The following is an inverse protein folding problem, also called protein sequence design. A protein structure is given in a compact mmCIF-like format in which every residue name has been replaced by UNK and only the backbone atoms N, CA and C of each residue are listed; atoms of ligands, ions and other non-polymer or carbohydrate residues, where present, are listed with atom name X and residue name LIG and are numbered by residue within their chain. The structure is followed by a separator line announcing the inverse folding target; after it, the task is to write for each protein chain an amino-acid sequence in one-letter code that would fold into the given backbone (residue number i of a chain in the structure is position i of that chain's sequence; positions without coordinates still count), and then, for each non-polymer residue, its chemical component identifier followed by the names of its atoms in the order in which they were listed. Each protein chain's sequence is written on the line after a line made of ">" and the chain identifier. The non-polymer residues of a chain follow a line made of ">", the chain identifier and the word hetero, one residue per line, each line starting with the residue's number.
data_IF_771459762878
#
_entry.id   IF_771459762878
#
_cell.length_a   1.000
_cell.length_b   1.000
_cell.length_c   1.000
_cell.angle_alpha   90.00
_cell.angle_beta   90.00
_cell.angle_gamma   90.00
#
_symmetry.space_group_name_H-M   'P 1'
#
loop_
_entity.id
_entity.type
_entity.pdbx_description
1 polymer ?
#
# COMPACT_ATOMS: atom_id res chain seq x y z
N UNK A 1 -6.82 1.71 -4.62
CA UNK A 1 -6.52 1.55 -3.62
C UNK A 1 -4.98 1.82 -2.90
N UNK A 2 -4.36 2.37 -2.08
CA UNK A 2 -3.09 1.65 -2.00
C UNK A 2 -2.99 0.83 -0.40
N UNK A 3 -2.00 -0.37 -0.76
CA UNK A 3 -1.73 -1.05 0.92
C UNK A 3 -0.51 -0.63 0.94
N UNK A 4 -0.21 -0.13 2.07
CA UNK A 4 1.61 -0.42 2.25
C UNK A 4 1.67 -1.06 3.24
N UNK A 5 2.84 -1.99 2.66
CA UNK A 5 3.20 -3.19 3.08
C UNK A 5 2.46 -4.65 2.78
N UNK A 6 3.19 -6.08 2.29
CA UNK A 6 2.77 -7.06 2.02
C UNK A 6 2.94 -7.84 2.39
N UNK A 7 2.87 -7.61 4.19
CA UNK A 7 3.15 -8.94 5.46
C UNK A 7 1.61 -9.54 5.00
N UNK A 8 1.51 -10.43 5.98
CA UNK A 8 0.18 -11.15 6.10
C UNK A 8 -0.73 -10.33 6.58
N UNK A 9 -1.05 -9.48 7.64
CA UNK A 9 -1.58 -8.07 7.25
C UNK A 9 -2.54 -7.66 6.10
N UNK A 10 -1.23 -7.19 5.09
CA UNK A 10 -1.39 -5.88 4.30
C UNK A 10 -1.82 -7.39 2.86
N UNK A 11 -1.58 -8.41 2.78
CA UNK A 11 -1.47 -9.25 1.51
C UNK A 11 -3.40 -9.72 2.12
N UNK A 12 -3.76 -10.09 3.17
CA UNK A 12 -5.11 -9.80 3.69
C UNK A 12 -5.69 -8.84 2.84
N UNK A 13 -6.10 -7.66 3.13
CA UNK A 13 -6.36 -6.35 2.63
C UNK A 13 -6.55 -6.49 1.51
N UNK A 14 -4.87 -6.79 0.87
CA UNK A 14 -5.55 -6.71 -0.75
C UNK A 14 -6.21 -7.97 -1.35
N UNK A 15 -6.49 -9.55 -0.72
CA UNK A 15 -7.50 -10.15 -1.01
C UNK A 15 -8.90 -9.72 -0.87
N UNK A 16 -9.38 -9.38 0.61
CA UNK A 16 -10.61 -8.77 0.82
C UNK A 16 -10.92 -7.36 0.02
N UNK A 17 -10.15 -6.51 -0.45
CA UNK A 17 -10.39 -5.02 -1.34
C UNK A 17 -10.70 -5.91 -2.60
N UNK A 18 -9.90 -6.48 -3.58
CA UNK A 18 -10.20 -7.45 -4.73
C UNK A 18 -11.00 -8.07 -4.95
N UNK A 19 -11.64 -8.61 -3.85
CA UNK A 19 -13.63 -9.59 -3.81
C UNK A 19 -14.06 -8.45 -3.82
N UNK A 20 -13.83 -7.74 -2.72
CA UNK A 20 -14.98 -6.10 -3.10
C UNK A 20 -14.99 -5.55 -4.15
N UNK A 21 -13.74 -5.86 -5.72
CA UNK A 21 -14.02 -5.27 -6.95
C UNK A 21 -13.00 -4.16 -6.81
N UNK A 22 -12.37 -3.39 -6.02
CA UNK A 22 -11.56 -2.16 -5.88
C UNK A 22 -10.21 -2.73 -6.45
N UNK A 23 -9.86 -1.83 -7.63
CA UNK A 23 -8.29 -1.66 -7.89
C UNK A 23 -7.62 -1.62 -6.72
N UNK A 24 -6.60 -2.77 -6.52
CA UNK A 24 -5.45 -2.23 -5.52
C UNK A 24 -3.75 -2.79 -5.80
N UNK A 25 -3.36 -1.75 -5.60
CA UNK A 25 -1.50 -1.17 -6.18
C UNK A 25 -1.24 -1.51 -4.52
N UNK A 26 -0.14 -1.48 -4.45
CA UNK A 26 0.93 -2.49 -3.20
C UNK A 26 1.49 -1.48 -3.07
N UNK A 27 2.64 -0.45 -1.83
CA UNK A 27 3.78 0.11 -1.93
C UNK A 27 4.47 -1.09 -0.95
N UNK A 28 5.65 -1.99 -1.61
CA UNK A 28 6.36 -2.69 -0.80
C UNK A 28 7.59 -2.93 -1.58
N UNK A 29 9.07 -3.03 -0.71
CA UNK A 29 10.25 -2.98 -1.09
C UNK A 29 10.66 -4.93 -1.49
N UNK A 30 9.16 -5.29 -1.59
CA UNK A 30 9.59 -7.10 -2.52
C UNK A 30 9.29 -6.92 -3.76
N UNK A 31 9.95 -7.52 -4.47
CA UNK A 31 9.94 -7.28 -5.91
C UNK A 31 9.42 -8.67 -6.51
N UNK A 32 8.71 -8.96 -7.96
CA UNK A 32 7.94 -10.18 -7.88
C UNK A 32 6.78 -10.72 -7.05
N UNK A 33 6.13 -9.75 -6.65
CA UNK A 33 4.80 -9.58 -6.12
C UNK A 33 3.75 -9.82 -7.51
N UNK A 34 2.68 -10.69 -7.38
CA UNK A 34 1.56 -11.30 -8.04
C UNK A 34 0.77 -10.05 -8.25
N UNK A 35 0.80 -8.93 -8.12
CA UNK A 35 -0.01 -7.73 -7.58
C UNK A 35 0.90 -6.36 -8.06
N UNK A 36 -0.01 -5.50 -8.41
CA UNK A 36 0.73 -3.81 -9.23
C UNK A 36 1.22 -3.32 -7.99
N UNK A 37 2.53 -3.10 -8.00
CA UNK A 37 3.99 -3.33 -6.81
C UNK A 37 4.25 -1.85 -7.18
N UNK A 38 4.33 -0.85 -6.19
CA UNK A 38 5.38 0.17 -6.01
C UNK A 38 5.96 0.47 -5.14
N UNK A 39 7.26 0.83 -5.60
CA UNK A 39 8.70 0.94 -4.53
C UNK A 39 8.73 2.48 -4.29
N UNK A 40 7.79 3.32 -4.20
CA UNK A 40 8.27 3.92 -3.93
C UNK A 40 7.01 4.83 -3.80
N UNK A 41 6.83 5.73 -2.10
CA UNK A 41 5.40 6.39 -2.10
C UNK A 41 5.24 7.55 -3.01
N UNK A 42 5.92 8.23 -3.19
CA UNK A 42 5.73 9.63 -3.89
C UNK A 42 4.90 8.54 -5.73
N UNK A 43 5.57 7.75 -6.12
CA UNK A 43 5.35 6.91 -7.19
C UNK A 43 3.98 6.39 -7.35
N UNK A 44 3.53 5.95 -6.09
CA UNK A 44 2.31 5.46 -5.84
C UNK A 44 1.29 6.51 -6.00
N UNK A 45 1.67 7.59 -5.23
CA UNK A 45 0.53 8.32 -4.85
C UNK A 45 0.35 9.25 -6.55
N UNK A 46 1.52 9.51 -7.18
CA UNK A 46 1.36 10.01 -8.37
C UNK A 46 0.55 9.72 -9.38
N UNK A 47 1.28 8.17 -9.55
CA UNK A 47 0.52 7.26 -10.92
C UNK A 47 -0.66 6.65 -10.59
N UNK A 48 -0.59 6.06 -9.07
CA UNK A 48 -2.18 5.08 -9.10
C UNK A 48 -3.16 6.13 -8.47
N UNK A 49 -2.60 7.39 -7.69
CA UNK A 49 -3.57 8.70 -7.49
C UNK A 49 -5.16 7.32 -6.50
N UNK A 50 -4.14 7.25 -5.44
CA UNK A 50 -5.11 6.30 -4.71
C UNK A 50 -6.00 7.27 -3.48
N UNK A 51 -7.30 6.97 -4.00
CA UNK A 51 -8.74 7.71 -2.47
C UNK A 51 -8.51 6.97 -1.45
N UNK A 52 -7.53 6.07 -1.37
CA UNK A 52 -7.71 5.18 0.26
C UNK A 52 -6.60 4.49 0.47
N UNK A 53 -6.00 4.65 1.63
CA UNK A 53 -4.89 3.70 2.14
C UNK A 53 -4.67 2.94 3.25
N UNK A 54 -4.68 1.96 2.87
CA UNK A 54 -4.03 1.05 4.48
C UNK A 54 -2.76 0.80 4.60
N UNK A 55 -2.47 1.71 5.98
CA UNK A 55 -1.22 1.26 6.02
C UNK A 55 -1.05 -0.02 6.49
N UNK A 56 -0.02 -1.02 6.77
CA UNK A 56 -0.13 -2.81 7.10
C UNK A 56 1.32 -3.06 6.83
N UNK A 57 2.50 -1.76 7.50
CA UNK A 57 3.62 -1.87 7.53
C UNK A 57 3.58 -2.32 8.71
N UNK A 58 5.24 -2.40 9.61
CA UNK A 58 5.43 -2.60 10.73
C UNK A 58 4.96 -1.90 11.83
N UNK A 59 4.16 -1.81 12.84
CA UNK A 59 3.38 -1.27 13.53
C UNK A 59 4.39 -0.11 14.05
N UNK A 60 5.90 0.01 14.79
CA UNK A 60 6.39 0.67 14.62
C UNK A 60 7.03 2.05 13.70
N UNK A 61 6.76 1.41 12.61
CA UNK A 61 6.83 2.31 11.09
C UNK A 61 5.72 3.21 10.86
N UNK A 62 4.45 2.65 11.69
CA UNK A 62 3.06 3.58 11.25
C UNK A 62 3.25 4.75 11.33
N UNK A 63 3.84 5.40 12.43
CA UNK A 63 3.39 7.15 12.75
C UNK A 63 4.78 7.32 11.46
N UNK A 64 5.75 7.25 11.35
CA UNK A 64 6.54 7.80 10.55
C UNK A 64 6.15 7.44 9.29
N UNK A 65 4.91 6.51 8.84
CA UNK A 65 4.80 6.31 6.99
C UNK A 65 3.24 7.23 7.20
N UNK A 66 2.51 7.92 8.19
CA UNK A 66 1.46 8.16 8.43
C UNK A 66 1.97 10.01 7.92
N UNK A 67 3.10 10.03 8.92
CA UNK A 67 3.87 11.78 8.35
C UNK A 67 4.42 11.75 7.03
N UNK A 68 4.96 10.76 6.18
CA UNK A 68 5.14 10.49 5.13
C UNK A 68 4.20 11.32 4.33
N UNK A 69 2.87 10.38 4.51
CA UNK A 69 1.58 10.56 4.02
C UNK A 69 1.10 11.74 4.03
N UNK A 70 1.09 13.01 5.02
CA UNK A 70 0.55 13.94 4.80
C UNK A 70 1.41 15.21 4.35
N UNK A 71 3.09 14.72 4.12
CA UNK A 71 4.04 15.69 4.09
C UNK A 71 4.02 15.39 2.43
N UNK A 72 3.04 15.05 1.42
CA UNK A 72 3.34 14.77 0.49
C UNK A 72 1.68 14.97 -0.31
#
# INVERSE_FOLDING_TARGET
>A
VLVIGHGSIGSRHVEILKEMGFSVSVLSARKNLPVNTFHSLEDALSLDSPEYVVVANKTHEHYATLIHLVEL
#
